data_IF_110953903958
#
_entry.id   IF_110953903958
#
_cell.length_a   1.000
_cell.length_b   1.000
_cell.length_c   1.000
_cell.angle_alpha   90.00
_cell.angle_beta   90.00
_cell.angle_gamma   90.00
#
_symmetry.space_group_name_H-M   'P 1'
#
loop_
_entity.id
_entity.type
_entity.pdbx_description
1 polymer ?
#
# COMPACT_ATOMS: atom_id res chain seq x y z
N UNK A 1 -64.40 -22.14 -23.34
CA UNK A 1 -63.24 -22.99 -23.07
C UNK A 1 -62.65 -22.61 -24.11
N UNK A 2 -61.01 -22.85 -23.30
CA UNK A 2 -59.45 -22.79 -24.36
C UNK A 2 -59.28 -21.14 -25.02
N UNK A 3 -58.25 -20.87 -24.66
CA UNK A 3 -57.06 -20.98 -24.14
C UNK A 3 -56.10 -21.27 -24.99
N UNK A 4 -54.84 -20.50 -25.59
CA UNK A 4 -53.46 -20.66 -25.86
C UNK A 4 -53.30 -21.80 -26.51
N UNK A 5 -52.80 -21.39 -27.77
CA UNK A 5 -51.63 -21.44 -28.44
C UNK A 5 -51.00 -20.67 -29.70
N UNK A 6 -50.16 -19.92 -29.26
CA UNK A 6 -48.58 -19.70 -29.69
C UNK A 6 -48.19 -19.63 -30.95
N UNK A 7 -47.13 -18.73 -31.04
CA UNK A 7 -46.25 -18.11 -31.45
C UNK A 7 -46.29 -17.79 -32.78
N UNK A 8 -46.04 -16.05 -33.57
CA UNK A 8 -45.45 -15.53 -34.24
C UNK A 8 -44.94 -14.31 -33.71
N UNK A 9 -43.89 -13.63 -32.69
CA UNK A 9 -42.84 -13.54 -33.12
C UNK A 9 -42.20 -13.14 -34.44
N UNK A 10 -41.35 -11.91 -33.67
CA UNK A 10 -39.86 -11.13 -34.59
C UNK A 10 -41.12 -10.25 -35.68
N UNK A 11 -41.18 -8.60 -35.14
CA UNK A 11 -40.85 -7.80 -35.41
C UNK A 11 -41.05 -6.64 -34.82
N UNK A 12 -39.27 -5.83 -34.21
CA UNK A 12 -40.19 -4.06 -33.84
C UNK A 12 -39.85 -3.68 -32.92
N UNK A 13 -39.92 -4.73 -31.35
CA UNK A 13 -39.86 -4.62 -30.06
C UNK A 13 -38.90 -5.10 -29.27
N UNK A 14 -37.83 -4.12 -28.44
CA UNK A 14 -36.80 -4.07 -27.98
C UNK A 14 -35.12 -3.76 -28.74
N UNK A 15 -35.36 -3.21 -29.60
CA UNK A 15 -33.87 -2.55 -29.81
C UNK A 15 -33.55 -1.39 -28.49
N UNK A 16 -33.75 -1.44 -27.40
CA UNK A 16 -33.66 -0.21 -26.66
C UNK A 16 -33.92 -1.15 -25.33
N UNK A 17 -33.19 -2.57 -25.14
CA UNK A 17 -32.59 -3.34 -23.81
C UNK A 17 -30.86 -3.06 -23.74
N UNK A 18 -30.63 -2.17 -25.11
CA UNK A 18 -28.57 -2.56 -25.22
C UNK A 18 -28.02 -1.36 -24.42
N UNK A 19 -28.63 -0.12 -24.25
CA UNK A 19 -27.62 0.73 -24.77
C UNK A 19 -28.02 2.01 -23.26
N UNK A 20 -28.95 1.44 -22.04
CA UNK A 20 -28.74 2.03 -20.65
C UNK A 20 -27.92 1.22 -19.25
N UNK A 21 -27.38 1.54 -19.21
CA UNK A 21 -26.08 1.85 -17.89
C UNK A 21 -25.22 0.72 -17.19
N UNK A 22 -24.31 0.32 -18.48
CA UNK A 22 -23.40 0.27 -17.66
C UNK A 22 -22.43 1.80 -16.85
N UNK A 23 -22.82 2.31 -16.00
CA UNK A 23 -22.10 3.46 -15.16
C UNK A 23 -21.34 2.74 -14.38
N UNK A 24 -19.60 2.68 -15.35
CA UNK A 24 -18.95 2.02 -14.85
C UNK A 24 -18.42 2.52 -13.97
N UNK A 25 -18.13 2.56 -12.45
CA UNK A 25 -17.54 3.81 -11.82
C UNK A 25 -16.24 3.66 -12.35
N UNK A 26 -15.12 4.56 -11.99
CA UNK A 26 -13.96 4.92 -13.14
C UNK A 26 -12.67 3.78 -12.50
N UNK A 27 -11.92 3.25 -13.37
CA UNK A 27 -10.70 2.30 -13.10
C UNK A 27 -9.93 3.14 -12.36
N UNK A 28 -9.81 3.82 -11.64
CA UNK A 28 -9.24 4.33 -10.29
C UNK A 28 -9.42 3.63 -9.10
N UNK A 29 -10.30 3.21 -8.74
CA UNK A 29 -10.60 1.86 -7.43
C UNK A 29 -9.47 0.91 -7.69
N UNK A 30 -9.94 0.08 -8.76
CA UNK A 30 -9.05 -1.01 -9.11
C UNK A 30 -7.86 -0.87 -8.83
N UNK A 31 -7.36 0.32 -9.33
CA UNK A 31 -5.65 0.86 -9.45
C UNK A 31 -5.37 1.00 -8.03
N UNK A 32 -6.15 1.48 -7.38
CA UNK A 32 -5.32 1.64 -6.04
C UNK A 32 -5.68 0.75 -5.13
N UNK A 33 -6.62 -0.10 -5.31
CA UNK A 33 -6.71 -1.65 -4.70
C UNK A 33 -5.85 -2.66 -4.85
N UNK A 34 -5.16 -2.45 -6.48
CA UNK A 34 -4.20 -3.72 -7.07
C UNK A 34 -2.72 -2.94 -6.43
N UNK A 35 -2.68 -1.48 -6.19
CA UNK A 35 -1.19 -1.51 -5.48
C UNK A 35 -1.19 -1.48 -3.95
N UNK A 36 -2.07 -1.55 -3.30
CA UNK A 36 -2.46 -1.66 -1.75
C UNK A 36 -2.06 -3.06 -1.59
N UNK A 37 -2.35 -3.73 -2.53
CA UNK A 37 -2.43 -5.87 -2.63
C UNK A 37 -0.82 -5.17 -2.62
N UNK A 38 -0.34 -4.69 -3.72
CA UNK A 38 0.87 -4.98 -4.48
C UNK A 38 1.90 -4.81 -3.09
N UNK A 39 1.88 -3.65 -2.07
CA UNK A 39 2.59 -3.04 -1.25
C UNK A 39 2.74 -3.93 -0.08
N UNK A 40 1.01 -4.37 0.12
CA UNK A 40 0.89 -5.71 1.43
C UNK A 40 1.86 -6.98 1.27
N UNK A 41 2.44 -7.39 -0.45
CA UNK A 41 2.67 -8.67 -0.72
C UNK A 41 3.98 -8.00 0.08
N UNK A 42 4.29 -6.95 -1.05
CA UNK A 42 6.20 -6.40 -0.57
C UNK A 42 6.29 -6.11 0.91
N UNK A 43 5.56 -5.91 1.48
CA UNK A 43 5.68 -6.06 2.96
C UNK A 43 6.01 -7.46 3.77
N UNK A 44 5.21 -7.95 3.66
CA UNK A 44 5.07 -9.02 4.15
C UNK A 44 6.52 -10.25 3.40
N UNK A 45 6.55 -9.67 2.58
CA UNK A 45 8.16 -10.20 2.01
C UNK A 45 9.24 -9.57 3.09
N UNK A 46 9.46 -8.14 3.41
CA UNK A 46 10.12 -7.95 4.18
C UNK A 46 10.12 -8.03 5.35
N UNK A 47 8.87 -8.52 6.23
CA UNK A 47 8.78 -9.13 7.16
C UNK A 47 9.18 -9.95 7.56
N UNK A 48 9.36 -11.17 6.04
CA UNK A 48 9.83 -12.46 6.19
C UNK A 48 11.08 -12.71 6.65
N UNK A 49 12.32 -11.77 5.59
CA UNK A 49 13.44 -10.86 5.69
C UNK A 49 14.03 -11.07 6.92
N UNK A 50 13.01 -10.06 7.95
CA UNK A 50 13.17 -9.28 9.20
C UNK A 50 13.27 -10.25 10.11
N UNK A 51 12.48 -11.09 10.37
CA UNK A 51 12.13 -13.11 10.62
C UNK A 51 13.16 -13.47 10.57
N UNK A 52 13.66 -13.59 9.28
CA UNK A 52 15.23 -14.66 9.17
C UNK A 52 16.52 -13.75 9.80
N UNK A 53 16.75 -12.33 10.13
CA UNK A 53 17.38 -12.13 10.57
C UNK A 53 18.64 -11.36 9.31
N UNK A 54 17.88 -10.88 8.35
CA UNK A 54 18.26 -10.32 7.48
C UNK A 54 18.10 -9.24 7.61
N UNK A 55 18.42 -8.48 8.71
CA UNK A 55 18.06 -6.83 8.75
C UNK A 55 18.19 -5.64 7.89
N UNK A 56 19.63 -5.55 6.76
CA UNK A 56 19.58 -4.61 6.39
C UNK A 56 18.66 -5.04 4.93
N UNK A 57 18.60 -6.22 4.21
CA UNK A 57 17.45 -6.43 3.02
C UNK A 57 16.12 -6.50 3.68
N UNK A 58 15.96 -5.88 4.65
CA UNK A 58 14.36 -6.06 5.26
C UNK A 58 14.17 -4.59 5.76
N UNK A 59 15.21 -3.24 5.77
CA UNK A 59 14.96 -2.34 6.17
C UNK A 59 15.18 -1.29 4.85
N UNK A 60 15.88 -1.77 3.87
CA UNK A 60 16.07 -1.02 2.38
C UNK A 60 14.30 -1.62 2.17
N UNK A 61 13.90 -2.80 2.10
CA UNK A 61 12.49 -2.60 1.44
C UNK A 61 11.81 -2.50 2.35
N UNK A 62 11.76 -1.75 4.19
CA UNK A 62 11.10 -1.14 4.72
C UNK A 62 10.80 0.31 4.37
N UNK A 63 11.86 0.78 4.09
CA UNK A 63 12.39 2.21 4.09
C UNK A 63 11.67 2.77 2.70
N UNK A 64 11.62 1.55 1.00
CA UNK A 64 11.19 2.01 -0.32
C UNK A 64 10.13 1.78 0.38
N UNK A 65 9.19 0.85 0.86
CA UNK A 65 7.82 1.01 0.79
C UNK A 65 6.98 2.42 1.80
N UNK A 66 7.90 2.86 2.87
CA UNK A 66 7.80 4.14 2.91
C UNK A 66 7.35 5.24 2.92
N UNK A 67 8.91 5.26 1.85
CA UNK A 67 8.89 6.31 0.54
C UNK A 67 7.62 6.38 -0.14
N UNK A 68 7.32 5.40 -0.33
CA UNK A 68 5.91 4.99 -1.37
C UNK A 68 4.37 5.19 -0.56
N UNK A 69 4.33 5.53 0.64
CA UNK A 69 3.37 6.10 1.78
C UNK A 69 2.93 5.01 2.20
N UNK A 70 3.21 3.63 2.40
CA UNK A 70 3.19 2.75 3.18
C UNK A 70 3.35 2.63 4.66
N UNK A 71 1.90 3.19 5.12
CA UNK A 71 2.11 3.37 6.79
C UNK A 71 2.60 2.22 7.61
N UNK A 72 2.45 1.02 7.37
CA UNK A 72 2.79 0.27 8.00
C UNK A 72 4.42 -0.23 7.99
N UNK A 73 4.94 -0.09 6.77
CA UNK A 73 6.15 -0.04 6.55
C UNK A 73 6.82 1.27 7.15
N UNK A 74 6.73 2.40 7.31
CA UNK A 74 7.41 3.43 7.68
C UNK A 74 7.42 3.56 8.88
N UNK A 75 6.17 2.92 9.86
CA UNK A 75 6.54 2.77 11.40
C UNK A 75 8.07 1.49 11.48
N UNK A 76 7.63 0.44 10.75
CA UNK A 76 9.18 -0.29 11.11
C UNK A 76 10.54 0.68 10.60
N UNK A 77 10.20 0.90 9.28
CA UNK A 77 11.32 1.55 9.24
C UNK A 77 11.93 3.09 10.15
N UNK A 78 11.01 3.40 10.66
CA UNK A 78 11.43 4.45 11.62
C UNK A 78 12.25 3.70 13.02
N UNK A 79 11.30 2.80 13.57
CA UNK A 79 11.97 2.17 14.72
C UNK A 79 13.32 1.34 14.63
N UNK A 80 13.39 1.03 12.98
CA UNK A 80 14.48 0.44 12.73
C UNK A 80 15.79 1.05 12.54
N UNK A 81 15.67 2.60 12.44
CA UNK A 81 16.11 4.04 11.92
C UNK A 81 16.46 4.49 13.70
N UNK A 82 15.58 4.53 14.30
CA UNK A 82 15.98 5.30 15.56
C UNK A 82 16.74 4.12 16.80
N UNK A 83 16.46 3.01 16.50
CA UNK A 83 17.06 1.64 17.14
C UNK A 83 18.37 0.80 16.76
N UNK A 84 18.50 1.35 15.77
CA UNK A 84 19.59 0.57 14.73
C UNK A 84 20.62 0.65 15.28
N UNK A 85 21.16 0.86 16.09
CA UNK A 85 22.48 0.42 16.87
C UNK A 85 22.31 -0.78 18.00
N UNK A 86 21.26 0.21 18.77
CA UNK A 86 20.83 -0.68 20.04
C UNK A 86 20.63 -2.10 20.05
N UNK A 87 19.21 -2.63 18.92
CA UNK A 87 18.76 -3.73 18.80
C UNK A 87 19.50 -4.67 17.34
N UNK A 88 19.91 -3.73 16.69
CA UNK A 88 20.64 -4.85 15.25
C UNK A 88 21.96 -4.58 15.29
N UNK A 89 22.61 -3.77 15.94
CA UNK A 89 24.16 -3.39 15.89
C UNK A 89 24.59 -2.79 14.75
N UNK A 90 23.78 -2.10 14.23
CA UNK A 90 23.76 -1.19 12.75
C UNK A 90 22.89 0.07 12.56
N UNK A 91 24.20 1.07 12.51
CA UNK A 91 23.59 2.09 12.23
C UNK A 91 22.49 2.09 10.53
N UNK A 92 21.35 2.35 10.02
CA UNK A 92 20.58 2.65 9.33
C UNK A 92 21.05 4.55 8.87
N UNK A 93 20.90 4.37 7.11
CA UNK A 93 20.91 5.94 7.12
C UNK A 93 19.36 6.33 6.56
N UNK A 94 19.07 7.72 6.47
CA UNK A 94 17.79 8.26 6.36
C UNK A 94 18.38 9.21 6.04
N UNK A 95 17.58 10.21 4.65
CA UNK A 95 17.39 11.49 4.49
C UNK A 95 16.82 11.98 5.73
N UNK A 96 16.79 13.47 5.76
CA UNK A 96 15.82 14.28 7.06
C UNK A 96 15.01 13.97 6.77
N UNK A 97 14.41 14.69 4.92
CA UNK A 97 13.38 14.41 4.69
C UNK A 97 12.57 13.30 4.58
N UNK A 98 13.65 11.72 4.25
CA UNK A 98 12.72 10.57 4.12
C UNK A 98 11.86 10.71 5.54
N UNK A 99 12.68 10.67 6.70
CA UNK A 99 12.41 10.46 8.07
C UNK A 99 11.33 11.34 8.82
N UNK A 100 11.22 12.81 8.13
CA UNK A 100 10.19 13.51 8.44
C UNK A 100 8.50 13.23 7.48
N UNK A 101 8.64 12.70 6.33
CA UNK A 101 7.49 12.20 5.69
C UNK A 101 6.98 10.79 6.06
N UNK A 102 8.25 9.57 6.94
CA UNK A 102 7.26 8.80 7.79
C UNK A 102 7.12 9.14 8.99
N UNK A 103 7.95 9.90 9.93
CA UNK A 103 6.87 10.46 10.72
C UNK A 103 5.63 10.87 10.66
N UNK A 104 5.05 12.05 9.46
CA UNK A 104 3.91 12.56 9.10
C UNK A 104 2.53 11.47 8.32
N UNK A 105 3.34 10.49 8.12
CA UNK A 105 2.65 9.31 7.61
C UNK A 105 2.10 7.92 8.75
N UNK A 106 2.56 7.99 9.52
CA UNK A 106 2.47 7.63 10.79
C UNK A 106 1.65 8.14 11.84
N UNK A 107 2.12 9.47 12.25
CA UNK A 107 1.70 10.29 13.08
C UNK A 107 2.30 10.32 14.52
N UNK A 108 4.01 9.83 14.49
CA UNK A 108 4.88 9.64 15.45
C UNK A 108 5.93 10.08 15.14
N UNK A 109 6.51 11.22 16.00
CA UNK A 109 7.62 12.09 15.51
C UNK A 109 8.78 10.74 16.21
N UNK A 110 10.17 10.89 15.11
CA UNK A 110 10.99 10.09 15.67
C UNK A 110 11.96 10.59 17.03
N UNK A 111 12.09 9.59 18.16
CA UNK A 111 12.67 10.67 19.38
C UNK A 111 14.29 10.43 19.20
N UNK A 112 14.94 10.28 17.84
CA UNK A 112 16.24 10.50 17.27
C UNK A 112 16.76 11.76 17.88
N UNK A 113 16.60 12.30 18.65
CA UNK A 113 17.37 13.74 19.15
C UNK A 113 18.84 13.66 18.39
N UNK A 114 18.65 13.80 17.22
CA UNK A 114 20.34 14.25 16.75
C UNK A 114 21.07 15.26 17.82
N UNK A 115 22.00 14.80 18.62
CA UNK A 115 22.51 15.47 19.49
C UNK A 115 22.96 16.61 18.31
N UNK A 116 22.88 17.87 17.85
CA UNK A 116 23.73 18.65 17.21
C UNK A 116 24.69 18.54 17.10
N UNK A 117 25.65 18.16 16.32
CA UNK A 117 27.04 17.87 16.67
C UNK A 117 27.53 19.49 16.94
N UNK A 118 27.30 20.17 18.22
CA UNK A 118 27.79 21.29 18.78
C UNK A 118 29.02 20.92 19.35
N UNK A 119 30.45 20.46 19.29
CA UNK A 119 31.56 20.43 19.42
C UNK A 119 32.68 20.35 18.72
#
# INVERSE_FOLDING_TARGET
>A
MQRIALVLAAAVLACSALLSGRAQPPATVDVEAAQHQAQDARFREAMRLCRAGHWSAAYGRFAALADEGHVPAARVALAMWQNGHRVYGTDWSAAPSQVLSWEQATGVPATHTVAASAE
#
